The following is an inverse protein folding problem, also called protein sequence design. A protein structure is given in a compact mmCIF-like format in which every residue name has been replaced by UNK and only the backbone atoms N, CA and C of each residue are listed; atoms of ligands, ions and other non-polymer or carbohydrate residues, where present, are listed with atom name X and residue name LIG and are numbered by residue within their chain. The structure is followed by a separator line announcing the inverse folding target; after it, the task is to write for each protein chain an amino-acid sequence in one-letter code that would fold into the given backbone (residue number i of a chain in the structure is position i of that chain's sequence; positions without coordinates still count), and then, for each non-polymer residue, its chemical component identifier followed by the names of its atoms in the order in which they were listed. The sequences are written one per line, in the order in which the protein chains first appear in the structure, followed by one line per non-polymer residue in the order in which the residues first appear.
data_IF_035920348024
#
_entry.id   IF_035920348024
#
_cell.length_a   1.000
_cell.length_b   1.000
_cell.length_c   1.000
_cell.angle_alpha   90.00
_cell.angle_beta   90.00
_cell.angle_gamma   90.00
#
_symmetry.space_group_name_H-M   'P 1'
#
loop_
_entity.id
_entity.type
_entity.pdbx_description
1 polymer ?
#
# COMPACT_ATOMS: atom_id res chain seq x y z
N UNK A 1 7.86 -7.05 6.06
CA UNK A 1 8.33 -8.03 5.40
C UNK A 1 8.77 -7.34 4.04
N UNK A 2 9.97 -7.36 3.12
CA UNK A 2 10.38 -6.73 2.04
C UNK A 2 9.71 -7.21 0.69
N UNK A 3 9.31 -8.57 1.00
CA UNK A 3 8.88 -9.67 -0.14
C UNK A 3 9.61 -9.73 -1.28
N UNK A 4 11.29 -9.24 -0.69
CA UNK A 4 12.79 -9.66 -1.56
C UNK A 4 12.82 -11.32 -0.88
N UNK A 5 13.51 -11.60 -1.94
CA UNK A 5 14.33 -13.17 -1.44
C UNK A 5 15.92 -12.59 -1.34
N UNK A 6 15.36 -12.95 -0.13
CA UNK A 6 17.13 -12.99 0.89
C UNK A 6 18.21 -14.10 0.60
N UNK A 7 19.03 -14.04 0.09
CA UNK A 7 19.65 -15.11 -0.13
C UNK A 7 20.36 -15.33 1.56
N UNK A 8 20.51 -16.71 1.71
CA UNK A 8 21.34 -16.92 2.53
C UNK A 8 20.22 -17.00 3.96
N UNK A 9 19.12 -16.26 3.84
CA UNK A 9 18.01 -16.71 5.07
C UNK A 9 17.25 -17.92 5.46
N UNK A 10 17.88 -18.51 6.48
CA UNK A 10 17.17 -19.74 6.96
C UNK A 10 15.70 -19.59 7.51
N UNK A 11 15.35 -20.61 7.19
CA UNK A 11 14.16 -20.65 7.72
C UNK A 11 13.67 -21.11 9.73
N UNK A 12 13.19 -20.76 10.25
CA UNK A 12 13.01 -20.71 11.56
C UNK A 12 12.39 -22.48 12.04
N UNK A 13 12.02 -23.01 13.14
CA UNK A 13 11.50 -24.09 13.67
C UNK A 13 11.91 -25.33 12.94
N UNK A 14 13.10 -25.56 12.58
CA UNK A 14 13.36 -26.56 11.81
C UNK A 14 12.62 -26.97 10.29
N UNK A 15 11.93 -26.12 9.72
CA UNK A 15 11.00 -25.79 8.33
C UNK A 15 12.20 -25.81 7.42
N UNK A 16 13.65 -24.88 7.66
CA UNK A 16 14.46 -25.01 6.22
C UNK A 16 14.70 -26.34 6.42
N UNK A 17 14.94 -27.39 7.31
CA UNK A 17 15.66 -28.86 7.37
C UNK A 17 14.80 -29.53 6.43
N UNK A 18 13.28 -29.21 6.77
CA UNK A 18 12.00 -29.51 6.04
C UNK A 18 12.08 -29.74 4.42
N UNK A 19 12.10 -28.49 4.40
CA UNK A 19 12.42 -28.11 2.91
C UNK A 19 13.52 -28.52 2.11
N UNK A 20 14.68 -28.52 2.59
CA UNK A 20 15.59 -29.18 2.15
C UNK A 20 15.73 -30.59 1.92
N UNK A 21 15.23 -31.12 3.00
CA UNK A 21 14.70 -32.55 2.70
C UNK A 21 13.39 -33.14 1.40
N UNK A 22 13.14 -32.50 1.36
CA UNK A 22 11.95 -32.31 0.39
C UNK A 22 12.19 -32.15 -0.57
N UNK A 23 13.25 -31.46 -0.98
CA UNK A 23 13.89 -30.97 -2.39
C UNK A 23 15.38 -31.62 -2.57
N UNK A 24 15.28 -32.52 -1.44
CA UNK A 24 16.48 -33.13 -1.63
C UNK A 24 17.94 -32.84 -1.59
N UNK A 25 17.86 -31.81 -1.23
CA UNK A 25 19.21 -30.75 -1.19
C UNK A 25 19.44 -30.44 0.36
N UNK A 26 20.98 -30.87 0.81
CA UNK A 26 21.74 -31.43 1.74
C UNK A 26 22.91 -30.16 1.84
N UNK A 27 22.39 -29.23 2.52
CA UNK A 27 23.45 -28.29 2.90
C UNK A 27 23.74 -28.14 4.46
N UNK A 28 24.19 -28.76 5.01
CA UNK A 28 24.83 -29.79 6.14
C UNK A 28 25.02 -29.22 7.35
N UNK A 29 24.33 -27.70 8.23
CA UNK A 29 24.70 -26.95 9.18
C UNK A 29 23.83 -26.25 9.15
N UNK A 30 23.20 -26.72 10.53
CA UNK A 30 22.16 -26.32 11.45
C UNK A 30 22.78 -25.32 11.81
N UNK A 31 22.65 -23.70 12.20
CA UNK A 31 23.11 -22.84 12.82
C UNK A 31 21.84 -22.62 14.03
N UNK A 32 22.37 -23.37 15.25
CA UNK A 32 21.36 -23.08 15.99
C UNK A 32 21.15 -21.44 17.10
N UNK A 33 20.15 -20.93 16.90
CA UNK A 33 20.12 -19.28 17.52
C UNK A 33 20.42 -19.81 19.29
N UNK A 34 21.53 -19.08 19.85
CA UNK A 34 21.99 -19.40 21.05
C UNK A 34 21.27 -18.25 22.03
N UNK A 35 20.29 -17.14 21.18
CA UNK A 35 20.39 -15.67 21.95
C UNK A 35 19.59 -15.13 20.66
N UNK A 36 18.30 -15.15 21.22
CA UNK A 36 17.41 -14.01 20.49
C UNK A 36 17.03 -13.08 21.47
N UNK A 37 16.83 -11.80 20.70
CA UNK A 37 16.76 -10.60 21.45
C UNK A 37 15.40 -9.70 20.28
N UNK A 38 14.37 -9.28 21.20
CA UNK A 38 13.53 -8.26 19.96
C UNK A 38 14.24 -6.76 20.09
N UNK A 39 13.60 -6.17 18.68
CA UNK A 39 14.99 -4.86 18.50
C UNK A 39 13.95 -3.57 19.67
N UNK A 40 12.72 -4.10 20.21
CA UNK A 40 12.46 -3.08 21.47
C UNK A 40 13.74 -3.37 22.60
N UNK A 41 13.38 -4.42 22.97
CA UNK A 41 14.67 -4.77 23.97
C UNK A 41 15.74 -4.09 23.67
N UNK A 42 16.46 -4.44 22.65
CA UNK A 42 17.70 -3.91 22.10
C UNK A 42 18.07 -2.44 22.35
N UNK A 43 16.36 -1.80 20.99
CA UNK A 43 16.45 -0.44 21.55
C UNK A 43 16.76 0.35 22.89
N UNK A 44 16.05 -0.81 23.52
CA UNK A 44 16.19 0.06 25.09
C UNK A 44 17.24 -0.27 26.06
N UNK A 45 18.21 -0.69 25.03
CA UNK A 45 19.57 -0.57 26.05
C UNK A 45 20.10 0.66 25.57
N UNK A 46 19.45 1.10 24.65
CA UNK A 46 20.71 2.62 24.77
C UNK A 46 19.77 3.49 25.60
N UNK A 47 20.86 4.66 25.88
CA UNK A 47 20.26 5.54 26.67
C UNK A 47 20.07 7.05 25.87
N UNK A 48 19.83 7.32 24.86
CA UNK A 48 18.95 8.03 24.14
C UNK A 48 18.97 7.91 22.39
N UNK A 49 17.38 7.56 22.47
CA UNK A 49 17.08 7.10 21.22
C UNK A 49 16.49 8.55 20.64
N UNK A 50 16.50 8.55 18.90
CA UNK A 50 16.09 9.77 18.23
C UNK A 50 15.80 8.55 17.19
N UNK A 51 14.81 9.64 16.46
CA UNK A 51 14.01 8.86 14.87
C UNK A 51 13.49 9.75 14.04
N UNK A 52 13.38 9.85 13.26
CA UNK A 52 12.32 10.46 11.91
C UNK A 52 11.88 9.73 10.88
N UNK A 53 10.51 10.28 11.11
CA UNK A 53 9.67 8.90 9.98
C UNK A 53 8.28 10.15 9.32
N UNK A 54 7.82 9.87 7.99
CA UNK A 54 6.70 10.56 7.61
C UNK A 54 5.29 9.81 8.02
N UNK A 55 5.39 8.42 8.30
CA UNK A 55 4.48 7.40 8.20
C UNK A 55 4.59 6.93 10.14
N UNK A 56 4.32 7.74 10.56
CA UNK A 56 3.96 7.50 12.22
C UNK A 56 2.21 7.52 13.08
N UNK A 57 1.29 8.24 11.93
CA UNK A 57 0.17 8.42 12.37
C UNK A 57 -0.02 8.43 14.14
N UNK A 58 -1.15 7.67 14.25
CA UNK A 58 -1.74 7.67 15.28
C UNK A 58 -1.22 6.70 16.15
N UNK A 59 0.59 6.22 15.80
CA UNK A 59 1.04 5.44 16.77
C UNK A 59 2.17 6.59 17.85
N UNK A 60 2.11 7.55 18.03
CA UNK A 60 2.37 7.92 19.22
C UNK A 60 2.62 7.45 20.38
N UNK A 61 0.90 7.18 20.86
CA UNK A 61 1.58 6.73 21.90
C UNK A 61 2.10 5.21 21.79
N UNK A 62 2.36 4.29 21.38
CA UNK A 62 3.12 3.47 21.25
C UNK A 62 4.45 3.88 21.18
N UNK A 63 5.33 3.90 20.68
CA UNK A 63 6.32 4.80 21.11
C UNK A 63 6.95 5.68 22.47
N UNK A 64 5.89 5.94 22.57
CA UNK A 64 5.60 6.36 24.53
C UNK A 64 6.42 5.10 25.37
N UNK A 65 5.14 4.63 25.11
CA UNK A 65 4.65 2.69 25.83
C UNK A 65 5.88 2.43 25.80
N UNK A 66 6.69 1.78 25.08
CA UNK A 66 8.03 1.17 24.38
C UNK A 66 9.28 1.86 24.42
N UNK A 67 9.34 2.84 24.28
CA UNK A 67 10.83 3.91 24.22
C UNK A 67 10.65 4.99 25.09
N UNK A 68 9.69 5.65 26.27
CA UNK A 68 9.48 5.99 26.65
C UNK A 68 9.89 8.29 25.71
N UNK A 69 9.72 7.70 24.76
CA UNK A 69 10.10 8.82 23.12
C UNK A 69 8.46 9.64 23.10
N UNK A 70 8.90 11.08 23.40
CA UNK A 70 8.07 11.69 22.71
C UNK A 70 8.10 12.04 21.69
N UNK A 71 7.30 12.15 20.86
CA UNK A 71 6.90 12.91 19.41
C UNK A 71 6.74 14.25 19.11
N UNK A 72 7.03 15.09 18.59
CA UNK A 72 6.97 16.09 18.07
C UNK A 72 6.65 16.50 16.36
N UNK A 73 5.68 16.33 16.25
CA UNK A 73 5.13 16.62 14.69
C UNK A 73 5.88 17.92 14.10
N UNK A 74 6.67 17.46 13.30
CA UNK A 74 7.02 18.89 12.37
C UNK A 74 6.69 19.21 10.63
N UNK A 75 5.65 20.51 10.34
CA UNK A 75 4.93 20.79 9.83
C UNK A 75 5.49 20.68 8.61
N UNK A 76 5.19 20.53 7.18
CA UNK A 76 5.58 20.39 5.79
C UNK A 76 5.50 22.07 5.38
N UNK A 77 7.32 21.87 5.35
CA UNK A 77 7.64 23.31 4.40
C UNK A 77 7.40 23.76 3.51
N UNK A 78 6.18 23.37 2.51
CA UNK A 78 5.58 23.40 1.22
C UNK A 78 4.15 23.16 1.58
N UNK A 79 3.27 23.46 1.09
CA UNK A 79 1.63 23.43 1.22
C UNK A 79 1.24 21.71 0.55
N UNK A 80 1.22 21.21 1.38
CA UNK A 80 0.54 20.11 0.83
C UNK A 80 -0.14 19.86 -0.26
N UNK A 81 -0.27 19.43 -1.52
CA UNK A 81 -1.07 19.35 -2.25
C UNK A 81 -1.80 17.87 -3.09
N UNK A 82 -1.44 16.85 -2.01
CA UNK A 82 -2.45 15.38 -2.74
C UNK A 82 -3.23 15.30 -2.45
N UNK A 83 -4.19 15.07 -3.70
CA UNK A 83 -5.32 14.92 -3.33
C UNK A 83 -5.60 13.25 -3.24
N UNK A 84 -6.62 12.91 -2.46
CA UNK A 84 -6.38 11.70 -1.96
C UNK A 84 -8.37 11.06 -2.42
N UNK A 85 -8.50 10.26 -2.97
CA UNK A 85 -9.71 9.81 -3.07
C UNK A 85 -9.76 8.52 -2.43
N UNK A 86 -11.13 7.44 -1.80
CA UNK A 86 -11.33 6.37 -1.74
C UNK A 86 -12.22 5.90 -2.33
N UNK A 87 -12.60 4.89 -3.08
CA UNK A 87 -13.13 3.99 -4.28
C UNK A 87 -13.72 2.72 -3.65
N UNK A 88 -15.12 2.61 -2.90
CA UNK A 88 -15.37 1.16 -2.61
C UNK A 88 -16.20 1.08 -3.54
N UNK A 89 -15.90 -0.28 -4.04
CA UNK A 89 -16.74 -1.37 -5.07
C UNK A 89 -17.36 -2.12 -4.76
N UNK A 90 -18.13 -2.72 -6.07
CA UNK A 90 -19.17 -3.39 -5.17
C UNK A 90 -18.96 -5.29 -5.30
N UNK A 91 -17.67 -5.00 -6.12
CA UNK A 91 -17.20 -6.19 -6.54
C UNK A 91 -15.80 -6.23 -7.40
N UNK A 92 -15.10 -7.28 -7.19
CA UNK A 92 -13.71 -7.24 -7.78
C UNK A 92 -13.76 -6.90 -9.44
N UNK A 93 -15.00 -7.26 -10.44
CA UNK A 93 -15.22 -7.07 -11.83
C UNK A 93 -15.10 -5.35 -11.23
N UNK A 94 -15.65 -4.27 -10.64
CA UNK A 94 -16.01 -2.98 -10.91
C UNK A 94 -14.60 -2.06 -10.68
N UNK A 95 -13.66 -3.11 -9.81
CA UNK A 95 -12.41 -2.65 -9.29
C UNK A 95 -11.44 -2.74 -10.65
N UNK A 96 -11.26 -3.63 -11.48
CA UNK A 96 -10.49 -3.90 -12.84
C UNK A 96 -11.16 -2.83 -13.59
N UNK A 97 -12.35 -2.09 -13.58
CA UNK A 97 -12.76 -1.48 -14.55
C UNK A 97 -12.35 0.11 -13.85
N UNK A 98 -12.00 0.65 -12.74
CA UNK A 98 -11.86 1.67 -11.86
C UNK A 98 -10.30 1.89 -12.23
N UNK A 99 -9.67 0.58 -12.21
CA UNK A 99 -7.97 0.30 -12.34
C UNK A 99 -7.95 1.33 -13.53
N UNK A 100 -8.12 0.57 -14.99
CA UNK A 100 -8.45 1.13 -16.25
C UNK A 100 -8.94 2.03 -16.56
N UNK A 101 -10.07 2.78 -16.15
CA UNK A 101 -11.04 3.87 -16.04
C UNK A 101 -9.90 4.85 -15.57
N UNK A 102 -9.15 4.70 -14.36
CA UNK A 102 -8.40 5.83 -13.62
C UNK A 102 -6.71 5.86 -14.09
N UNK A 103 -6.28 4.89 -15.05
CA UNK A 103 -5.06 4.94 -15.60
C UNK A 103 -5.55 5.72 -17.10
N UNK A 104 -6.10 5.29 -17.98
CA UNK A 104 -6.51 5.70 -18.74
C UNK A 104 -6.78 7.35 -18.62
N UNK A 105 -7.41 7.79 -17.85
CA UNK A 105 -7.61 9.36 -17.51
C UNK A 105 -6.56 9.82 -17.24
N UNK A 106 -5.36 9.20 -16.30
CA UNK A 106 -3.92 10.19 -15.55
C UNK A 106 -3.13 10.36 -17.01
N UNK A 107 -2.92 9.03 -17.87
CA UNK A 107 -2.06 8.97 -18.69
C UNK A 107 -2.60 9.99 -20.11
N UNK A 108 -4.11 9.87 -19.97
CA UNK A 108 -4.42 11.12 -21.47
C UNK A 108 -3.82 12.25 -20.84
N UNK A 109 -3.72 12.69 -19.74
CA UNK A 109 -3.77 14.29 -18.76
C UNK A 109 -1.54 14.33 -19.00
N UNK A 110 -0.85 13.10 -19.78
CA UNK A 110 0.37 13.07 -19.40
C UNK A 110 1.01 12.59 -18.07
N UNK A 111 0.16 12.27 -16.96
CA UNK A 111 0.64 11.87 -15.78
C UNK A 111 1.44 10.70 -15.88
N UNK A 112 2.55 10.30 -14.94
CA UNK A 112 2.65 8.97 -14.42
C UNK A 112 1.59 8.53 -13.87
N UNK A 113 1.60 6.96 -14.08
CA UNK A 113 0.78 6.60 -13.34
C UNK A 113 1.52 5.22 -11.99
N UNK A 114 1.34 5.08 -11.28
CA UNK A 114 2.42 4.12 -9.81
C UNK A 114 0.74 3.62 -9.44
N UNK A 115 0.64 1.48 -9.86
CA UNK A 115 -0.57 0.93 -9.51
C UNK A 115 0.50 0.07 -8.49
N UNK A 116 -0.06 -0.07 -7.09
CA UNK A 116 -0.06 -0.66 -6.12
C UNK A 116 -0.64 -1.81 -5.55
N UNK A 117 -0.20 -3.26 -5.99
CA UNK A 117 -0.90 -4.30 -5.62
C UNK A 117 -0.53 -4.71 -4.67
N UNK A 118 -1.46 -5.48 -4.22
CA UNK A 118 -1.41 -6.22 -2.81
C UNK A 118 0.07 -7.19 -2.61
N UNK A 119 0.04 -8.33 -3.58
CA UNK A 119 1.24 -9.07 -3.45
C UNK A 119 1.88 -9.13 -5.10
N UNK A 120 2.63 -9.76 -5.26
CA UNK A 120 3.33 -10.11 -6.91
C UNK A 120 2.62 -10.87 -7.88
N UNK A 121 1.84 -11.96 -7.11
CA UNK A 121 0.32 -12.23 -8.38
C UNK A 121 -0.20 -11.41 -8.15
N UNK A 122 -0.41 -10.68 -7.50
CA UNK A 122 -1.89 -9.55 -7.32
C UNK A 122 -1.20 -8.47 -8.82
N UNK A 123 0.10 -8.02 -8.30
CA UNK A 123 0.48 -7.06 -9.77
C UNK A 123 0.49 -7.78 -11.35
N UNK A 124 0.80 -9.24 -11.12
CA UNK A 124 0.92 -9.57 -12.63
C UNK A 124 -0.67 -9.75 -13.33
N UNK A 125 -1.75 -10.00 -12.43
CA UNK A 125 -3.30 -10.03 -12.66
C UNK A 125 -3.55 -8.86 -12.73
N UNK A 126 -3.19 -7.69 -12.20
CA UNK A 126 -3.43 -6.20 -13.09
C UNK A 126 -2.89 -5.90 -14.47
N UNK A 127 -1.47 -6.05 -14.19
CA UNK A 127 -0.50 -5.96 -15.53
C UNK A 127 -1.40 -7.05 -16.46
N UNK A 128 -1.78 -7.77 -16.75
CA UNK A 128 -2.40 -8.99 -17.58
C UNK A 128 -3.70 -8.38 -17.91
N UNK A 129 -4.50 -7.50 -16.84
CA UNK A 129 -5.73 -6.97 -17.25
C UNK A 129 -5.11 -6.12 -18.34
N UNK A 130 -4.87 -4.94 -17.55
CA UNK A 130 -4.13 -3.73 -18.32
C UNK A 130 -4.01 -3.82 -19.91
N UNK A 131 -3.21 -5.15 -20.15
CA UNK A 131 -2.41 -5.80 -21.25
C UNK A 131 -3.62 -5.95 -22.21
N UNK A 132 -4.43 -6.75 -21.51
CA UNK A 132 -5.98 -7.51 -22.45
C UNK A 132 -6.85 -6.02 -22.74
N UNK A 133 -6.57 -4.86 -21.78
CA UNK A 133 -7.48 -3.88 -22.13
C UNK A 133 -6.51 -2.58 -22.92
N UNK A 134 -5.53 -3.31 -23.49
CA UNK A 134 -4.85 -2.32 -24.70
C UNK A 134 -3.92 -1.64 -23.89
N UNK A 135 -3.65 -1.66 -22.40
CA UNK A 135 -2.53 -0.57 -22.07
C UNK A 135 -1.01 -1.28 -22.09
N UNK A 136 0.29 -0.71 -21.79
CA UNK A 136 1.12 -1.00 -21.54
C UNK A 136 2.05 -1.08 -20.31
N UNK A 137 1.19 -1.49 -19.14
CA UNK A 137 1.93 -1.55 -18.11
C UNK A 137 3.59 -1.79 -17.85
N UNK A 138 4.60 -1.06 -17.13
CA UNK A 138 5.61 -2.21 -16.81
C UNK A 138 5.49 -2.73 -15.29
N UNK A 139 6.04 -3.89 -15.00
CA UNK A 139 6.13 -4.46 -13.68
C UNK A 139 7.20 -4.21 -13.18
N UNK A 140 7.49 -4.17 -11.11
CA UNK A 140 8.22 -4.01 -10.44
C UNK A 140 7.93 -5.18 -9.68
N UNK A 141 8.49 -5.98 -9.40
CA UNK A 141 7.87 -7.42 -8.24
C UNK A 141 9.45 -7.71 -8.07
N UNK A 142 9.53 -8.35 -6.48
CA UNK A 142 10.40 -9.31 -5.88
C UNK A 142 11.60 -10.00 -6.44
N UNK A 143 11.43 -10.04 -7.45
CA UNK A 143 12.30 -10.50 -8.60
C UNK A 143 12.88 -10.22 -9.81
N UNK A 144 13.10 -8.47 -9.76
CA UNK A 144 13.09 -8.08 -10.65
C UNK A 144 14.35 -7.45 -10.29
N UNK A 145 15.57 -7.58 -11.46
CA UNK A 145 17.00 -6.94 -10.93
C UNK A 145 17.04 -5.84 -11.54
N UNK A 146 16.36 -5.26 -12.43
CA UNK A 146 16.23 -3.78 -12.70
C UNK A 146 15.92 -2.66 -12.40
N UNK A 147 15.36 -2.80 -10.88
CA UNK A 147 14.52 -1.70 -9.77
C UNK A 147 14.89 -0.35 -10.31
N UNK A 148 15.98 -0.12 -10.25
CA UNK A 148 16.61 1.31 -11.04
C UNK A 148 16.37 2.21 -12.26
N UNK A 149 16.32 0.92 -13.43
CA UNK A 149 15.82 1.69 -14.12
C UNK A 149 14.22 1.75 -14.39
N UNK A 150 13.55 0.84 -13.70
CA UNK A 150 11.83 0.94 -13.71
C UNK A 150 11.42 2.21 -13.38
N UNK A 151 11.97 2.63 -11.89
CA UNK A 151 12.27 3.54 -10.78
C UNK A 151 12.28 4.75 -11.63
N UNK A 152 13.31 5.04 -12.87
CA UNK A 152 13.75 6.22 -13.42
C UNK A 152 12.76 6.21 -14.08
N UNK A 153 12.06 5.60 -15.12
CA UNK A 153 10.99 5.69 -15.87
C UNK A 153 9.42 6.05 -15.57
N UNK A 154 9.34 5.48 -13.98
CA UNK A 154 8.21 5.94 -13.46
C UNK A 154 7.56 7.03 -13.67
N UNK A 155 8.50 7.92 -13.34
CA UNK A 155 7.89 9.17 -13.42
C UNK A 155 7.58 10.16 -15.09
N UNK A 156 7.94 9.19 -16.28
CA UNK A 156 7.71 9.91 -17.18
C UNK A 156 6.75 10.46 -17.99
N UNK A 157 6.14 11.04 -18.32
CA UNK A 157 4.83 11.07 -18.75
C UNK A 157 4.00 9.95 -19.62
N UNK A 158 3.12 9.85 -19.08
CA UNK A 158 1.91 8.60 -19.30
C UNK A 158 2.86 7.30 -19.14
N UNK A 159 3.70 7.12 -18.43
CA UNK A 159 4.14 5.71 -17.65
C UNK A 159 3.16 5.19 -17.18
N UNK A 160 3.41 3.62 -16.92
CA UNK A 160 2.19 3.26 -16.32
C UNK A 160 3.43 1.85 -15.43
N UNK A 161 3.33 1.58 -14.09
CA UNK A 161 4.21 0.79 -13.41
C UNK A 161 2.81 0.45 -12.18
N UNK A 162 2.99 -1.05 -12.12
CA UNK A 162 2.17 -2.02 -11.60
C UNK A 162 3.79 -2.67 -10.55
N UNK A 163 3.60 -2.17 -9.08
CA UNK A 163 4.48 -2.75 -8.36
C UNK A 163 3.44 -3.15 -7.20
N UNK A 164 4.24 -3.57 -5.98
CA UNK A 164 4.39 -3.86 -4.74
C UNK A 164 4.79 -3.15 -3.76
N UNK A 165 4.60 -3.45 -2.32
CA UNK A 165 4.99 -2.41 -1.34
C UNK A 165 6.47 -2.15 -1.52
N UNK A 166 7.63 -3.48 -2.17
CA UNK A 166 8.41 -3.35 -2.49
C UNK A 166 8.92 -1.74 -2.98
N UNK A 167 8.69 -1.13 -4.05
CA UNK A 167 8.67 0.11 -4.45
C UNK A 167 8.75 1.17 -2.98
N UNK A 168 8.06 0.85 -2.10
CA UNK A 168 7.66 1.65 -0.84
C UNK A 168 8.82 2.36 0.13
N UNK A 169 10.02 1.51 -0.30
CA UNK A 169 11.40 2.02 1.06
C UNK A 169 12.15 2.33 -0.17
N UNK A 170 13.27 3.59 0.46
CA UNK A 170 14.35 4.32 0.10
C UNK A 170 14.43 4.49 -1.54
N UNK A 171 13.07 4.94 -2.59
CA UNK A 171 13.30 4.60 -3.30
C UNK A 171 12.41 6.20 -4.02
N UNK A 172 12.97 6.94 -4.56
CA UNK A 172 12.21 8.34 -4.82
C UNK A 172 11.71 8.17 -5.96
N UNK A 173 10.61 8.29 -7.06
CA UNK A 173 9.80 8.60 -8.27
C UNK A 173 10.28 10.42 -8.28
N UNK A 174 11.09 10.62 -9.23
CA UNK A 174 11.23 11.61 -9.94
C UNK A 174 10.44 12.07 -11.40
N UNK A 175 9.10 12.51 -11.00
CA UNK A 175 8.40 13.23 -11.50
C UNK A 175 8.91 13.71 -13.12
N UNK A 176 9.31 13.94 -14.30
CA UNK A 176 10.00 14.18 -15.31
C UNK A 176 9.42 16.17 -15.11
N UNK A 177 9.78 17.37 -15.46
CA UNK A 177 9.60 18.80 -16.02
C UNK A 177 8.61 18.94 -16.05
N UNK A 178 8.48 18.24 -17.24
CA UNK A 178 7.21 18.21 -18.26
C UNK A 178 5.96 17.77 -17.52
N UNK A 179 5.90 17.03 -16.34
CA UNK A 179 4.49 16.35 -15.73
C UNK A 179 4.65 17.21 -14.35
N UNK A 180 5.52 17.76 -13.99
CA UNK A 180 5.83 18.54 -12.59
C UNK A 180 4.46 19.32 -12.00
N UNK A 181 3.90 19.97 -13.06
CA UNK A 181 2.57 20.86 -12.91
C UNK A 181 1.74 19.47 -12.30
N UNK A 182 1.38 18.26 -12.98
CA UNK A 182 0.61 17.55 -12.75
C UNK A 182 0.71 16.40 -12.08
N UNK A 183 2.31 16.46 -11.82
CA UNK A 183 2.14 15.15 -10.46
C UNK A 183 2.02 13.93 -10.51
N UNK A 184 2.58 12.73 -9.52
CA UNK A 184 2.44 11.28 -10.04
C UNK A 184 1.07 11.28 -9.52
N UNK A 185 0.34 10.54 -10.47
CA UNK A 185 -0.91 9.46 -9.97
C UNK A 185 -0.46 8.11 -8.94
N UNK A 186 -0.79 7.93 -8.11
CA UNK A 186 -0.88 6.34 -7.73
C UNK A 186 -2.09 5.91 -7.06
N UNK A 187 -2.33 4.68 -7.41
CA UNK A 187 -3.17 3.83 -7.55
C UNK A 187 -3.35 2.83 -6.40
N UNK A 188 -4.07 2.51 -5.37
CA UNK A 188 -3.53 1.10 -4.27
C UNK A 188 -4.75 0.83 -4.47
N UNK A 189 -4.51 -0.56 -5.35
CA UNK A 189 -5.23 -1.56 -5.92
C UNK A 189 -5.62 -2.99 -4.13
N UNK A 190 -6.90 -2.86 -3.84
CA UNK A 190 -6.93 -3.85 -2.96
C UNK A 190 -6.46 -3.28 -0.96
N UNK A 191 -6.68 -4.06 -0.43
CA UNK A 191 -6.70 -3.65 1.00
C UNK A 191 -4.88 -3.79 1.32
N UNK A 192 -4.45 -3.09 2.52
CA UNK A 192 -3.40 -2.88 3.43
C UNK A 192 -3.44 -3.63 4.66
N UNK A 193 -2.62 -4.18 5.64
CA UNK A 193 -2.61 -4.77 6.25
C UNK A 193 -2.62 -4.16 7.70
N UNK A 194 -1.97 -2.59 7.12
CA UNK A 194 -2.02 -1.50 8.19
C UNK A 194 -1.99 -0.10 7.93
N UNK A 195 -2.45 0.75 8.45
CA UNK A 195 -2.63 2.26 7.95
C UNK A 195 -0.84 2.98 7.34
N UNK A 196 0.07 2.12 8.06
CA UNK A 196 1.44 2.49 7.95
C UNK A 196 2.03 2.39 6.66
N UNK A 197 1.78 0.79 6.01
CA UNK A 197 1.82 0.78 4.80
C UNK A 197 1.06 1.35 3.51
N UNK A 198 -0.31 1.93 4.10
CA UNK A 198 -0.99 2.44 3.19
C UNK A 198 -0.62 4.00 2.95
N UNK A 199 -0.17 4.74 3.85
CA UNK A 199 0.59 5.97 4.24
C UNK A 199 1.81 5.93 3.39
N UNK A 200 2.61 4.85 3.32
CA UNK A 200 3.86 4.68 2.71
C UNK A 200 3.80 4.90 1.35
N UNK A 201 2.63 4.15 1.17
CA UNK A 201 2.11 4.19 -0.81
C UNK A 201 1.72 5.52 -0.87
N UNK A 202 0.88 6.16 -0.14
CA UNK A 202 -0.08 7.57 -0.71
C UNK A 202 1.16 8.57 -0.82
N UNK A 203 1.96 8.39 0.45
CA UNK A 203 3.06 9.30 0.39
C UNK A 203 4.16 9.35 -0.94
N UNK A 204 4.12 8.40 -2.45
CA UNK A 204 4.57 8.60 -3.17
C UNK A 204 4.11 9.31 -4.29
N UNK A 205 3.33 10.06 -3.84
CA UNK A 205 2.13 11.36 -4.79
C UNK A 205 2.56 12.89 -3.85
N UNK A 206 2.76 13.87 -4.26
CA UNK A 206 2.64 15.37 -3.92
C UNK A 206 3.94 15.43 -3.04
N UNK A 207 4.94 14.92 -3.06
CA UNK A 207 6.42 15.05 -3.02
C UNK A 207 6.79 16.53 -3.10
N UNK A 208 7.48 17.01 -1.72
CA UNK A 208 8.35 18.61 -2.23
C UNK A 208 7.15 19.87 -2.42
N UNK A 209 5.60 19.42 -2.49
CA UNK A 209 4.86 20.52 -2.43
C UNK A 209 3.99 20.18 -4.46
N UNK A 210 5.04 19.13 -4.69
CA UNK A 210 4.67 19.00 -6.38
C UNK A 210 2.78 18.56 -5.68
N UNK A 211 1.92 19.32 -7.17
CA UNK A 211 0.47 18.24 -6.64
C UNK A 211 0.89 16.72 -6.81
N UNK A 212 -0.15 15.57 -6.46
CA UNK A 212 -0.34 14.61 -6.63
C UNK A 212 -1.82 14.45 -6.42
N UNK A 213 -2.07 13.02 -6.63
CA UNK A 213 -3.51 12.02 -6.76
C UNK A 213 -3.44 10.76 -6.15
N UNK A 214 -3.91 10.62 -5.32
CA UNK A 214 -3.89 9.05 -4.57
C UNK A 214 -5.37 8.62 -4.40
N UNK A 215 -5.10 7.15 -5.34
CA UNK A 215 -6.94 6.67 -4.87
C UNK A 215 -7.03 5.37 -4.03
N UNK A 216 -7.11 5.07 -3.31
CA UNK A 216 -7.83 3.81 -2.43
C UNK A 216 -8.64 3.24 -3.19
N UNK A 217 -8.48 1.99 -3.75
CA UNK A 217 -9.69 1.14 -4.43
C UNK A 217 -9.67 -0.33 -3.78
N UNK A 218 -10.76 -0.12 -2.81
CA UNK A 218 -11.33 -1.58 -1.94
C UNK A 218 -12.26 -2.16 -2.18
N UNK A 219 -12.81 -3.33 -2.74
CA UNK A 219 -13.85 -4.02 -2.99
C UNK A 219 -14.66 -4.12 -1.55
N UNK A 220 -16.08 -4.29 -1.40
CA UNK A 220 -16.73 -4.55 -0.03
C UNK A 220 -16.51 -5.91 0.62
N UNK A 221 -16.38 -6.84 -0.32
CA UNK A 221 -15.15 -8.07 0.74
C UNK A 221 -14.02 -7.63 1.57
N UNK A 222 -13.47 -6.67 1.20
CA UNK A 222 -11.92 -6.13 1.80
C UNK A 222 -12.34 -5.64 3.13
N UNK A 223 -13.44 -5.11 2.96
CA UNK A 223 -13.38 -4.57 4.57
C UNK A 223 -13.72 -4.74 5.77
N UNK A 224 -14.07 -6.47 5.91
CA UNK A 224 -13.69 -7.59 7.14
C UNK A 224 -12.02 -7.69 7.83
N UNK A 225 -11.59 -7.91 5.82
CA UNK A 225 -9.86 -7.60 6.35
C UNK A 225 -9.51 -6.78 6.69
N UNK A 226 -9.81 -5.87 6.70
CA UNK A 226 -9.19 -3.95 6.95
C UNK A 226 -9.76 -3.88 8.64
N UNK A 227 -10.38 -4.95 9.13
CA UNK A 227 -11.24 -4.78 10.29
C UNK A 227 -12.27 -3.70 10.76
N UNK A 228 -12.85 -3.34 9.86
CA UNK A 228 -14.38 -2.61 10.09
C UNK A 228 -15.08 -3.97 10.49
N UNK A 229 -15.81 -3.11 11.22
CA UNK A 229 -16.73 -4.08 12.59
C UNK A 229 -17.96 -4.45 11.52
N UNK A 230 -18.64 -5.51 11.67
CA UNK A 230 -19.66 -5.96 11.12
C UNK A 230 -20.74 -5.50 10.97
N UNK A 231 -21.10 -4.56 12.02
CA UNK A 231 -22.40 -3.60 12.53
C UNK A 231 -22.12 -2.71 11.22
N UNK A 232 -20.78 -2.42 10.99
CA UNK A 232 -20.30 -1.19 10.20
C UNK A 232 -20.45 -1.25 8.97
N UNK A 233 -20.26 -2.86 8.61
CA UNK A 233 -20.32 -3.34 7.19
C UNK A 233 -21.96 -3.63 6.71
N UNK A 234 -22.43 -3.70 7.32
CA UNK A 234 -23.99 -3.99 7.60
C UNK A 234 -25.10 -2.70 7.44
N UNK A 235 -24.23 -1.28 7.83
CA UNK A 235 -24.53 0.15 6.96
C UNK A 235 -24.65 0.08 5.93
N UNK A 236 -23.04 -0.27 5.34
CA UNK A 236 -22.76 -0.33 4.23
C UNK A 236 -23.79 -1.21 2.98
N UNK A 237 -23.49 -2.15 3.66
CA UNK A 237 -24.74 -3.08 2.73
C UNK A 237 -26.35 -2.36 2.48
N UNK A 238 -26.83 -1.99 3.87
CA UNK A 238 -27.94 -1.23 3.47
C UNK A 238 -28.04 -0.09 2.67
N UNK A 239 -26.93 1.03 2.82
CA UNK A 239 -27.30 1.72 1.46
C UNK A 239 -27.12 1.32 0.04
N UNK A 240 -25.73 0.42 -0.03
CA UNK A 240 -26.23 -0.40 -1.63
C UNK A 240 -27.15 -0.91 -1.54
N UNK A 241 -27.83 -1.35 -0.84
CA UNK A 241 -29.16 -1.91 -1.18
C UNK A 241 -30.09 -0.97 -1.29
N UNK A 242 -30.65 0.32 -1.09
CA UNK A 242 -31.16 1.59 -1.36
C UNK A 242 -31.02 2.19 -2.76
N UNK A 243 -29.43 1.93 -3.54
CA UNK A 243 -29.15 2.63 -4.04
C UNK A 243 -28.73 1.92 -5.30
N UNK A 244 -28.84 0.61 -5.24
CA UNK A 244 -28.14 -0.35 -6.28
C UNK A 244 -28.42 -0.05 -7.95
N UNK A 245 -29.10 0.93 -8.32
CA UNK A 245 -29.42 1.13 -9.36
C UNK A 245 -28.28 2.42 -9.94
N UNK A 246 -28.32 3.30 -9.18
CA UNK A 246 -27.32 4.18 -9.14
C UNK A 246 -26.03 3.85 -8.74
N UNK A 247 -25.27 2.92 -7.96
CA UNK A 247 -24.30 2.19 -7.33
C UNK A 247 -24.06 1.64 -8.77
N UNK A 248 -24.47 0.86 -9.69
CA UNK A 248 -24.85 0.39 -11.00
C UNK A 248 -24.68 1.20 -12.00
N UNK A 249 -25.26 2.08 -12.19
CA UNK A 249 -24.49 3.19 -13.18
C UNK A 249 -23.24 3.82 -12.65
N UNK A 250 -22.78 4.17 -11.59
CA UNK A 250 -21.69 4.64 -11.49
C UNK A 250 -20.70 3.51 -11.53
N UNK A 251 -20.69 2.42 -12.35
CA UNK A 251 -19.81 1.34 -12.54
C UNK A 251 -19.31 0.60 -11.30
N UNK A 252 -20.59 0.59 -10.05
CA UNK A 252 -20.30 -0.19 -8.78
C UNK A 252 -18.60 0.17 -7.91
N UNK A 253 -19.19 1.99 -8.07
CA UNK A 253 -18.33 2.74 -6.98
C UNK A 253 -19.13 3.30 -5.89
N UNK A 254 -19.39 2.77 -4.91
CA UNK A 254 -20.30 3.03 -3.49
C UNK A 254 -20.36 4.69 -3.62
N UNK A 255 -18.77 5.24 -3.21
CA UNK A 255 -18.34 6.50 -2.69
C UNK A 255 -19.10 7.19 -3.75
N UNK A 256 -19.35 6.85 -5.20
CA UNK A 256 -19.81 8.22 -6.02
C UNK A 256 -21.13 8.54 -5.64
N UNK A 257 -22.40 7.48 -4.81
CA UNK A 257 -23.32 7.69 -4.73
C UNK A 257 -24.08 8.04 -3.66
N UNK A 258 -23.31 7.09 -1.96
CA UNK A 258 -23.41 7.24 -0.80
C UNK A 258 -23.06 8.89 0.17
N UNK A 259 -23.13 9.31 0.92
CA UNK A 259 -22.46 9.62 2.18
C UNK A 259 -21.04 9.51 2.09
N UNK A 260 -20.13 10.31 1.15
CA UNK A 260 -18.55 9.99 1.31
C UNK A 260 -17.84 9.85 2.13
N UNK A 261 -18.37 11.26 3.68
CA UNK A 261 -17.15 11.20 4.52
C UNK A 261 -17.44 10.07 5.23
N UNK A 262 -18.67 9.68 5.61
CA UNK A 262 -19.00 8.57 6.88
C UNK A 262 -18.74 6.93 6.68
N UNK A 263 -18.49 6.56 4.96
CA UNK A 263 -17.97 5.69 4.90
C UNK A 263 -16.62 5.53 4.39
N UNK A 264 -15.65 7.23 4.24
CA UNK A 264 -14.08 7.07 4.45
C UNK A 264 -13.48 6.89 5.81
N UNK A 265 -14.52 7.65 6.75
CA UNK A 265 -14.24 7.29 8.27
C UNK A 265 -14.41 6.15 9.08
N UNK A 266 -15.68 4.90 8.41
CA UNK A 266 -15.34 3.78 9.19
C UNK A 266 -14.48 2.86 8.62
N UNK A 267 -13.89 3.32 6.94
CA UNK A 267 -12.64 2.19 6.51
C UNK A 267 -11.61 2.98 7.73
N UNK A 268 -11.25 4.25 7.90
CA UNK A 268 -9.76 4.76 8.35
C UNK A 268 -10.04 4.31 9.81
N UNK A 269 -11.33 4.36 10.82
CA UNK A 269 -11.25 3.47 11.95
C UNK A 269 -11.25 1.93 12.02
N UNK A 270 -11.34 0.95 11.03
CA UNK A 270 -11.03 -0.04 10.60
C UNK A 270 -9.39 -0.61 10.67
N UNK A 271 -8.80 0.64 10.11
CA UNK A 271 -7.25 0.58 9.14
C UNK A 271 -6.63 0.26 10.72
N UNK A 272 -6.83 2.19 11.56
CA UNK A 272 -5.95 2.36 12.85
C UNK A 272 -6.55 1.27 14.02
N UNK A 273 -7.52 0.50 13.96
CA UNK A 273 -7.78 -0.63 14.73
C UNK A 273 -7.04 -1.51 14.88
N UNK A 274 -6.99 -1.89 13.41
CA UNK A 274 -6.02 -3.44 12.69
C UNK A 274 -4.73 -3.37 13.23
N UNK A 275 -4.32 -2.10 13.04
CA UNK A 275 -2.84 -1.58 13.82
C UNK A 275 -2.86 -1.76 15.04
N UNK A 276 -3.42 -1.39 16.44
CA UNK A 276 -3.60 -1.55 17.11
C UNK A 276 -3.78 -3.05 17.75
N UNK A 277 -4.31 -3.63 16.78
CA UNK A 277 -4.41 -5.02 17.40
C UNK A 277 -2.94 -5.92 16.64
N UNK A 278 -2.33 -5.21 16.29
CA UNK A 278 -0.88 -6.33 15.97
C UNK A 278 -0.02 -6.01 16.79
N UNK A 279 0.28 -4.49 17.41
CA UNK A 279 0.63 -4.13 18.29
C UNK A 279 0.93 -4.56 19.16
N UNK A 280 -0.51 -5.22 19.47
CA UNK A 280 -0.76 -5.69 21.42
C UNK A 280 -0.52 -7.24 21.35
N UNK A 281 -0.02 -7.85 19.98
CA UNK A 281 0.40 -9.49 19.90
C UNK A 281 1.97 -9.65 19.56
#
# INVERSE_FOLDING_TARGET
ATGRMSKGRTLSDNLHAFVEMKEGVFTGASSETSIQITYQILFNLFQNITGVTGTLGNSYREFYEIYGANVVAIPDRLPNRLEQRTHLLLAEPYLWDAVERLTREYIASGRPVLIGAASDVHARMIAEDLVRRGLEPTTLISTDTNEDAIVADAGLPGSIVVTTDIMGRGTDIHVADTSLDRGLAVLQVGARPNYRVERQFAGRAGRQGAPGHYHRLLTLPELEYIGVPESKVAIIIDEVAEHQEEILQSRGDILAVVDYDEIVDIIDEGLDGAESAFSAS
#
